data_IF_038914378031
#
_entry.id   IF_038914378031
#
_cell.length_a   1.000
_cell.length_b   1.000
_cell.length_c   1.000
_cell.angle_alpha   90.00
_cell.angle_beta   90.00
_cell.angle_gamma   90.00
#
_symmetry.space_group_name_H-M   'P 1'
#
loop_
_entity.id
_entity.type
_entity.pdbx_description
1 polymer ?
#
# COMPACT_ATOMS: atom_id res chain seq x y z
N UNK A 1 4.51 -24.56 -40.11
CA UNK A 1 3.32 -23.17 -39.35
C UNK A 1 2.61 -22.01 -39.80
N UNK A 2 1.67 -21.84 -39.41
CA UNK A 2 0.64 -20.90 -39.86
C UNK A 2 1.57 -19.72 -39.92
N UNK A 3 1.11 -18.55 -40.61
CA UNK A 3 1.72 -17.50 -40.40
C UNK A 3 1.16 -16.55 -39.49
N UNK A 4 2.25 -15.46 -38.78
CA UNK A 4 1.95 -14.87 -37.90
C UNK A 4 0.22 -13.97 -37.58
N UNK A 5 -0.11 -13.70 -36.63
CA UNK A 5 -1.47 -12.35 -36.94
C UNK A 5 -0.90 -11.30 -37.22
N UNK A 6 -1.37 -10.76 -37.87
CA UNK A 6 -0.73 -9.46 -37.92
C UNK A 6 -1.52 -8.30 -36.48
N UNK A 7 -1.02 -7.51 -36.49
CA UNK A 7 -0.68 -6.56 -35.22
C UNK A 7 -2.09 -5.77 -35.07
N UNK A 8 -2.53 -5.08 -36.34
CA UNK A 8 -4.12 -4.80 -36.62
C UNK A 8 -5.20 -5.29 -36.73
N UNK A 9 -5.37 -7.17 -37.07
CA UNK A 9 -5.84 -8.34 -36.89
C UNK A 9 -6.76 -8.77 -35.84
N UNK A 10 -7.61 -8.27 -34.61
CA UNK A 10 -7.64 -8.52 -33.71
C UNK A 10 -9.07 -9.98 -33.99
N UNK A 11 -9.52 -9.26 -34.78
CA UNK A 11 -10.61 -10.61 -35.54
C UNK A 11 -10.47 -11.84 -36.00
N UNK A 12 -8.94 -11.91 -36.76
CA UNK A 12 -8.56 -13.01 -36.94
C UNK A 12 -7.37 -13.87 -35.95
N UNK A 13 -6.90 -13.26 -34.96
CA UNK A 13 -6.67 -13.55 -34.03
C UNK A 13 -7.46 -14.29 -32.84
N UNK A 14 -8.51 -13.60 -32.78
CA UNK A 14 -10.28 -14.35 -32.32
C UNK A 14 -10.29 -15.72 -32.72
N UNK A 15 -10.79 -15.41 -34.23
CA UNK A 15 -11.15 -17.04 -34.97
C UNK A 15 -10.03 -17.76 -34.46
N UNK A 16 -9.21 -18.01 -34.33
CA UNK A 16 -8.00 -18.15 -34.71
C UNK A 16 -7.57 -19.06 -33.38
N UNK A 17 -7.88 -17.86 -32.36
CA UNK A 17 -8.05 -18.63 -31.00
C UNK A 17 -9.43 -19.43 -30.63
N UNK A 18 -10.30 -19.30 -31.18
CA UNK A 18 -11.80 -20.18 -30.86
C UNK A 18 -11.19 -21.46 -31.58
N UNK A 19 -10.88 -21.46 -32.95
CA UNK A 19 -10.46 -22.63 -33.52
C UNK A 19 -9.39 -23.91 -32.74
N UNK A 20 -8.59 -23.41 -32.04
CA UNK A 20 -7.83 -24.34 -31.24
C UNK A 20 -8.20 -24.22 -29.59
N UNK A 21 -9.41 -23.39 -29.33
CA UNK A 21 -9.66 -23.17 -27.74
C UNK A 21 -9.80 -24.27 -27.40
N UNK A 22 -10.38 -25.94 -28.06
CA UNK A 22 -10.33 -26.88 -27.23
C UNK A 22 -9.01 -28.29 -28.08
N UNK A 23 -8.68 -27.76 -29.08
CA UNK A 23 -7.93 -28.40 -29.72
C UNK A 23 -6.12 -28.50 -29.88
N UNK A 24 -5.62 -29.05 -29.53
CA UNK A 24 -4.23 -29.07 -29.18
C UNK A 24 -3.71 -29.27 -30.66
N UNK A 25 -2.90 -27.84 -31.16
CA UNK A 25 -1.82 -28.48 -32.34
C UNK A 25 -0.65 -29.25 -32.01
N UNK A 26 -0.27 -29.16 -30.73
CA UNK A 26 0.91 -29.98 -30.69
C UNK A 26 0.72 -30.83 -29.09
N UNK A 27 0.41 -32.34 -29.84
CA UNK A 27 -0.10 -32.99 -28.99
C UNK A 27 0.92 -33.56 -28.05
N UNK A 28 1.90 -33.91 -29.23
CA UNK A 28 3.09 -34.41 -28.17
C UNK A 28 3.96 -33.58 -27.84
N UNK A 29 4.21 -32.13 -27.66
CA UNK A 29 4.33 -31.57 -26.52
C UNK A 29 3.92 -31.82 -25.14
N UNK A 30 4.74 -32.52 -23.89
CA UNK A 30 3.93 -33.03 -23.10
C UNK A 30 3.66 -31.83 -22.23
N UNK A 31 2.60 -32.17 -21.49
CA UNK A 31 1.88 -31.45 -20.00
C UNK A 31 2.92 -30.53 -19.31
N UNK A 32 3.72 -29.72 -19.28
CA UNK A 32 4.36 -29.37 -18.66
C UNK A 32 4.84 -27.55 -18.62
N UNK A 33 5.79 -26.73 -18.00
CA UNK A 33 6.25 -25.82 -18.39
C UNK A 33 6.82 -25.79 -19.73
N UNK A 34 6.10 -24.52 -20.77
CA UNK A 34 6.69 -24.66 -22.04
C UNK A 34 7.60 -23.73 -22.33
N UNK A 35 8.39 -24.22 -23.15
CA UNK A 35 9.91 -24.03 -23.07
C UNK A 35 9.55 -22.36 -24.48
N UNK A 36 10.71 -21.75 -24.74
CA UNK A 36 11.07 -20.49 -25.44
C UNK A 36 10.20 -20.45 -26.95
N UNK A 37 10.49 -22.14 -27.18
CA UNK A 37 10.45 -22.36 -28.68
C UNK A 37 8.82 -22.91 -28.96
N UNK A 38 8.23 -23.34 -27.77
CA UNK A 38 7.08 -24.15 -27.53
C UNK A 38 5.78 -22.68 -27.75
N UNK A 39 6.72 -21.81 -26.76
CA UNK A 39 5.76 -20.43 -26.18
C UNK A 39 5.64 -20.09 -27.90
N UNK A 40 6.35 -19.65 -28.53
CA UNK A 40 6.93 -19.46 -29.71
C UNK A 40 5.98 -20.08 -31.07
N UNK A 41 5.90 -21.14 -30.88
CA UNK A 41 5.25 -22.39 -31.63
C UNK A 41 3.52 -22.11 -31.57
N UNK A 42 3.44 -22.42 -30.49
CA UNK A 42 1.90 -22.02 -30.11
C UNK A 42 1.69 -20.47 -30.42
N UNK A 43 2.28 -19.53 -29.79
CA UNK A 43 1.48 -17.98 -30.17
C UNK A 43 1.37 -17.36 -31.49
N UNK A 44 2.07 -18.57 -32.50
CA UNK A 44 1.86 -18.43 -34.09
C UNK A 44 0.54 -18.96 -34.65
N UNK A 45 0.54 -20.73 -33.70
CA UNK A 45 -0.64 -21.32 -34.48
C UNK A 45 -1.97 -21.20 -33.89
N UNK A 46 -2.04 -20.48 -32.33
CA UNK A 46 -3.57 -20.69 -31.68
C UNK A 46 -3.43 -19.38 -31.35
N UNK A 47 -2.72 -18.31 -31.74
CA UNK A 47 -2.79 -16.99 -31.61
C UNK A 47 -2.88 -16.84 -29.58
N UNK A 48 -2.15 -17.67 -29.17
CA UNK A 48 -2.97 -17.40 -27.56
C UNK A 48 -2.00 -16.00 -26.81
N UNK A 49 -1.13 -15.43 -27.52
CA UNK A 49 -0.76 -14.49 -27.49
C UNK A 49 -0.23 -13.23 -28.54
N UNK A 50 -1.72 -12.38 -28.57
CA UNK A 50 -1.71 -11.34 -29.44
C UNK A 50 -1.56 -9.67 -28.97
N UNK A 51 -0.96 -8.97 -29.75
CA UNK A 51 0.00 -9.00 -31.21
C UNK A 51 1.30 -9.77 -30.81
N UNK A 52 1.58 -10.11 -29.47
CA UNK A 52 2.94 -10.51 -29.55
C UNK A 52 4.06 -9.85 -29.51
N UNK A 53 4.00 -8.62 -28.96
CA UNK A 53 4.99 -7.23 -28.69
C UNK A 53 6.47 -8.10 -29.09
N UNK A 54 6.44 -8.56 -28.14
CA UNK A 54 7.72 -9.27 -26.81
C UNK A 54 8.53 -10.00 -28.06
N UNK A 55 7.49 -11.28 -29.30
CA UNK A 55 8.64 -11.85 -30.71
C UNK A 55 8.77 -11.03 -31.76
N UNK A 56 9.74 -11.73 -32.36
CA UNK A 56 10.78 -10.70 -33.60
C UNK A 56 9.51 -12.23 -34.54
N UNK A 57 8.63 -11.61 -35.11
CA UNK A 57 8.03 -12.79 -36.10
C UNK A 57 8.32 -12.66 -37.45
N UNK A 58 9.54 -11.99 -37.79
CA UNK A 58 10.29 -12.50 -38.90
C UNK A 58 11.50 -13.57 -38.56
N UNK A 59 12.24 -13.91 -37.23
CA UNK A 59 13.27 -14.38 -36.63
C UNK A 59 12.72 -15.25 -36.05
N UNK A 60 11.33 -15.94 -35.41
CA UNK A 60 11.19 -16.40 -34.77
C UNK A 60 11.79 -16.17 -33.10
N UNK A 61 12.11 -14.91 -32.50
CA UNK A 61 12.90 -14.96 -31.40
C UNK A 61 12.24 -13.62 -30.46
N UNK A 62 13.02 -13.80 -29.01
CA UNK A 62 12.66 -12.52 -28.46
C UNK A 62 12.88 -11.28 -29.08
N UNK A 63 12.56 -10.48 -29.17
CA UNK A 63 12.99 -8.88 -28.93
C UNK A 63 13.53 -8.45 -27.99
N UNK A 64 14.37 -7.98 -27.60
CA UNK A 64 15.57 -6.93 -27.03
C UNK A 64 15.20 -7.70 -25.40
N UNK A 65 15.10 -8.80 -25.54
CA UNK A 65 15.26 -9.85 -24.38
C UNK A 65 14.09 -10.04 -23.79
N UNK A 66 12.97 -10.04 -24.64
CA UNK A 66 11.52 -10.30 -24.03
C UNK A 66 10.97 -11.80 -23.95
N UNK A 67 12.25 -12.48 -24.46
CA UNK A 67 12.18 -14.25 -24.24
C UNK A 67 13.18 -14.89 -23.71
N UNK A 68 12.68 -15.91 -22.58
CA UNK A 68 13.82 -16.81 -21.56
C UNK A 68 13.64 -17.70 -22.08
N UNK A 69 14.17 -18.58 -21.05
CA UNK A 69 14.24 -20.55 -21.41
C UNK A 69 12.60 -20.24 -21.69
N UNK A 70 11.92 -20.60 -20.30
CA UNK A 70 10.90 -20.97 -20.34
C UNK A 70 9.64 -19.31 -20.03
N UNK A 71 9.94 -18.29 -20.57
CA UNK A 71 8.97 -17.07 -20.40
C UNK A 71 9.17 -16.60 -21.00
N UNK A 72 8.12 -15.25 -21.26
CA UNK A 72 7.58 -14.17 -22.26
C UNK A 72 7.19 -12.72 -21.26
N UNK A 73 8.24 -12.20 -21.90
CA UNK A 73 8.37 -10.54 -21.48
C UNK A 73 6.85 -9.68 -21.41
N UNK A 74 6.05 -8.84 -20.76
CA UNK A 74 4.94 -8.49 -21.18
C UNK A 74 5.13 -6.63 -20.70
N UNK A 75 4.63 -6.33 -21.22
CA UNK A 75 5.29 -4.70 -20.90
C UNK A 75 3.53 -3.84 -20.56
N UNK A 76 3.39 -2.50 -19.61
CA UNK A 76 2.22 -2.38 -19.02
C UNK A 76 1.79 -2.14 -20.47
N UNK A 77 0.27 -1.87 -20.32
CA UNK A 77 -0.92 -1.70 -21.20
C UNK A 77 -1.50 -0.10 -21.19
N UNK A 78 -2.35 0.22 -22.12
CA UNK A 78 -3.00 1.69 -21.83
C UNK A 78 -3.58 2.13 -20.75
N UNK A 79 -4.27 1.09 -20.00
CA UNK A 79 -4.95 1.16 -19.11
C UNK A 79 -4.84 0.81 -17.91
N UNK A 80 -4.87 2.00 -16.70
CA UNK A 80 -4.78 1.86 -14.97
C UNK A 80 -5.78 2.97 -14.36
N UNK A 81 -6.01 1.92 -13.04
CA UNK A 81 -6.78 2.23 -12.73
C UNK A 81 -6.64 2.33 -10.77
N UNK A 82 -6.89 2.68 -10.16
CA UNK A 82 -6.67 2.99 -8.45
C UNK A 82 -7.45 3.76 -8.01
N UNK A 83 -8.19 3.56 -6.73
CA UNK A 83 -9.05 4.32 -5.73
C UNK A 83 -8.47 5.68 -5.20
N UNK A 84 -9.14 7.07 -5.38
CA UNK A 84 -7.97 8.09 -4.75
C UNK A 84 -8.59 7.87 -3.07
N UNK A 85 -8.37 9.06 -2.63
CA UNK A 85 -8.22 9.28 -1.35
C UNK A 85 -9.82 9.06 -1.04
N UNK A 86 -10.48 9.69 -1.54
CA UNK A 86 -12.16 9.81 -1.43
C UNK A 86 -13.10 8.37 -1.64
N UNK A 87 -12.40 7.70 -2.43
CA UNK A 87 -12.80 6.63 -2.48
C UNK A 87 -13.81 6.22 -3.95
N UNK A 88 -13.37 7.27 -5.02
CA UNK A 88 -13.63 6.81 -6.54
C UNK A 88 -12.43 6.21 -7.39
N UNK A 89 -13.19 5.69 -7.77
CA UNK A 89 -12.14 4.79 -8.63
C UNK A 89 -11.67 6.01 -9.90
N UNK A 90 -10.38 6.32 -10.03
CA UNK A 90 -9.76 7.10 -11.12
C UNK A 90 -9.34 5.95 -12.46
N UNK A 91 -9.69 6.13 -13.31
CA UNK A 91 -9.24 5.74 -14.15
C UNK A 91 -8.67 6.51 -15.36
N UNK A 92 -7.86 5.86 -15.52
CA UNK A 92 -6.60 6.77 -16.53
C UNK A 92 -5.93 5.74 -17.78
N UNK A 93 -6.30 6.33 -19.01
CA UNK A 93 -6.20 5.62 -20.28
C UNK A 93 -5.06 6.87 -20.86
N UNK A 94 -3.78 6.10 -21.40
CA UNK A 94 -2.76 6.74 -22.01
C UNK A 94 -3.48 6.53 -24.03
N UNK A 95 -3.22 7.74 -24.10
CA UNK A 95 -3.92 7.95 -25.37
C UNK A 95 -2.63 7.62 -26.35
N UNK A 96 -2.84 6.49 -27.49
CA UNK A 96 -1.95 5.67 -28.62
C UNK A 96 -1.50 6.97 -29.47
N UNK A 97 -2.51 8.21 -29.46
CA UNK A 97 -1.67 9.51 -30.53
C UNK A 97 -1.99 10.67 -29.01
N UNK A 98 -0.72 11.63 -29.77
CA UNK A 98 -1.27 12.89 -29.12
C UNK A 98 -1.92 13.90 -29.91
N UNK A 99 -2.09 14.68 -29.73
CA UNK A 99 -3.16 16.23 -29.78
C UNK A 99 -3.35 16.39 -31.18
N UNK A 100 -1.99 16.20 -31.58
CA UNK A 100 -1.46 15.96 -33.56
C UNK A 100 -2.59 14.44 -34.05
N UNK A 101 -2.39 13.58 -34.14
CA UNK A 101 -2.79 12.27 -34.21
C UNK A 101 -1.56 11.24 -34.29
N UNK A 102 -0.42 11.95 -34.06
CA UNK A 102 0.73 10.88 -33.93
C UNK A 102 0.92 10.14 -33.25
N UNK A 103 1.53 9.05 -33.26
CA UNK A 103 2.40 8.26 -31.85
C UNK A 103 2.38 8.84 -31.02
N UNK A 104 1.57 8.67 -29.58
CA UNK A 104 2.61 9.28 -28.35
C UNK A 104 3.42 8.48 -28.15
N UNK A 105 4.69 9.61 -27.90
CA UNK A 105 5.86 9.24 -27.09
C UNK A 105 5.60 8.03 -25.64
N UNK A 106 6.35 7.09 -25.47
CA UNK A 106 5.90 6.24 -24.29
C UNK A 106 5.64 6.90 -22.78
N UNK A 107 4.17 6.88 -22.88
CA UNK A 107 3.63 7.29 -21.53
C UNK A 107 4.36 6.27 -20.12
N UNK A 108 4.32 7.45 -19.29
CA UNK A 108 4.76 7.17 -18.38
C UNK A 108 3.42 6.53 -16.89
N UNK A 109 3.32 5.48 -17.10
CA UNK A 109 2.03 5.30 -15.40
C UNK A 109 2.31 5.95 -14.29
N UNK A 110 2.01 6.53 -13.43
CA UNK A 110 2.02 7.11 -12.28
C UNK A 110 1.19 6.23 -10.73
N UNK A 111 1.87 5.52 -10.03
CA UNK A 111 1.32 4.47 -9.29
C UNK A 111 1.99 5.85 -7.83
N UNK A 112 0.67 6.01 -7.27
CA UNK A 112 0.67 6.70 -5.81
C UNK A 112 1.41 5.85 -5.04
N UNK A 113 2.20 7.12 -4.29
CA UNK A 113 2.88 6.51 -2.96
C UNK A 113 1.57 5.50 -1.91
N UNK A 114 2.66 4.37 -1.29
CA UNK A 114 0.89 3.36 -0.36
C UNK A 114 0.12 2.96 -0.93
N UNK A 115 -0.37 3.10 -2.52
CA UNK A 115 -1.24 2.72 -3.07
C UNK A 115 -1.39 1.21 -3.54
N UNK A 116 -2.72 0.74 -4.41
CA UNK A 116 -2.68 -0.29 -4.70
C UNK A 116 -3.07 0.70 -6.28
N UNK A 117 -2.68 0.23 -7.34
CA UNK A 117 -2.68 0.53 -9.22
C UNK A 117 -2.70 -0.82 -9.50
N UNK A 118 -4.22 -1.07 -10.69
CA UNK A 118 -4.41 -2.18 -11.23
C UNK A 118 -3.55 -1.59 -12.29
N UNK A 119 -2.79 -2.33 -13.61
CA UNK A 119 -2.09 -1.80 -14.86
C UNK A 119 -2.61 -3.73 -15.71
N UNK A 120 -2.72 -2.66 -16.67
CA UNK A 120 -3.27 -3.97 -17.82
C UNK A 120 -2.06 -4.25 -18.25
N UNK A 121 -1.80 -5.42 -18.80
CA UNK A 121 -1.00 -5.70 -19.58
C UNK A 121 -1.19 -5.31 -21.57
N UNK A 122 -0.06 -5.18 -22.11
CA UNK A 122 0.02 -4.61 -23.42
C UNK A 122 -0.41 -5.41 -24.44
N UNK A 123 0.04 -7.26 -24.28
CA UNK A 123 -0.49 -7.91 -24.65
C UNK A 123 -1.84 -8.16 -24.58
N UNK A 124 -2.88 -9.14 -25.12
CA UNK A 124 -3.91 -9.94 -24.90
C UNK A 124 -3.34 -11.02 -25.04
N UNK A 125 -4.26 -11.77 -24.29
CA UNK A 125 -4.02 -13.82 -23.77
C UNK A 125 -5.20 -14.49 -24.29
N UNK A 126 -5.15 -15.05 -25.41
CA UNK A 126 -6.09 -15.67 -25.82
C UNK A 126 -5.81 -17.33 -25.33
N UNK A 127 -5.84 -18.08 -23.68
CA UNK A 127 -5.44 -18.85 -23.56
C UNK A 127 -6.08 -19.92 -24.23
N UNK A 128 -5.89 -21.03 -24.84
CA UNK A 128 -6.37 -22.81 -25.25
C UNK A 128 -7.18 -22.78 -23.45
N UNK A 129 -8.33 -24.12 -23.96
CA UNK A 129 -8.78 -24.67 -22.34
C UNK A 129 -7.60 -25.84 -21.81
N UNK A 130 -6.24 -25.95 -22.64
CA UNK A 130 -5.49 -26.60 -22.08
C UNK A 130 -4.14 -26.23 -21.86
N UNK A 131 -4.24 -24.83 -21.59
CA UNK A 131 -2.81 -23.69 -20.74
C UNK A 131 -3.70 -23.13 -20.35
N UNK A 132 -2.49 -23.00 -18.66
CA UNK A 132 -2.62 -22.06 -17.64
C UNK A 132 -1.33 -21.38 -18.12
N UNK A 133 -1.54 -20.17 -17.45
CA UNK A 133 -0.54 -18.95 -17.37
C UNK A 133 -0.22 -18.80 -16.17
N UNK A 134 0.99 -18.65 -15.91
CA UNK A 134 1.68 -17.75 -14.12
C UNK A 134 2.64 -16.39 -14.74
N UNK A 135 2.10 -15.61 -14.01
CA UNK A 135 3.04 -14.26 -14.03
C UNK A 135 3.88 -13.95 -12.74
N UNK A 136 4.77 -13.42 -12.87
CA UNK A 136 6.11 -12.43 -11.68
C UNK A 136 6.26 -11.57 -12.61
N UNK A 137 6.04 -10.41 -11.50
CA UNK A 137 7.00 -8.91 -11.42
C UNK A 137 8.56 -9.27 -11.71
N UNK A 138 8.65 -8.45 -12.36
CA UNK A 138 10.18 -8.43 -12.78
C UNK A 138 11.08 -7.62 -11.54
N UNK A 139 12.21 -8.49 -11.34
CA UNK A 139 13.14 -8.49 -10.03
C UNK A 139 12.85 -6.76 -10.01
N UNK A 140 13.78 -5.92 -11.17
CA UNK A 140 13.41 -3.98 -11.30
C UNK A 140 13.03 -3.45 -10.57
N UNK A 141 11.43 -4.19 -11.00
CA UNK A 141 10.24 -3.48 -10.10
C UNK A 141 9.86 -3.77 -8.79
N UNK A 142 10.52 -4.82 -7.92
CA UNK A 142 10.36 -5.23 -6.98
C UNK A 142 11.33 -4.78 -5.99
N UNK A 143 12.14 -4.78 -6.43
CA UNK A 143 13.78 -3.86 -5.59
C UNK A 143 13.41 -2.06 -5.49
N UNK A 144 12.29 -1.95 -6.33
CA UNK A 144 12.09 -0.26 -6.69
C UNK A 144 10.91 -0.16 -5.56
N UNK A 145 10.33 -1.49 -4.83
CA UNK A 145 9.39 -1.13 -3.86
C UNK A 145 8.35 -1.53 -4.37
N UNK A 146 7.82 -1.54 -5.47
CA UNK A 146 6.43 -2.26 -6.07
C UNK A 146 6.56 -3.92 -5.54
N UNK A 147 5.14 -4.28 -5.28
CA UNK A 147 4.38 -5.74 -4.86
C UNK A 147 3.24 -5.99 -5.75
N UNK A 148 3.52 -7.67 -6.25
CA UNK A 148 2.51 -8.07 -7.20
C UNK A 148 2.30 -8.97 -5.91
N UNK A 149 0.94 -9.33 -6.00
CA UNK A 149 0.78 -10.69 -5.28
C UNK A 149 0.96 -12.20 -5.53
N UNK A 150 0.99 -13.18 -4.55
CA UNK A 150 1.69 -14.28 -5.09
C UNK A 150 1.61 -14.79 -6.31
N UNK A 151 2.35 -14.73 -7.09
CA UNK A 151 2.47 -15.09 -8.33
C UNK A 151 1.26 -15.24 -9.13
N UNK A 152 0.17 -15.03 -9.47
CA UNK A 152 -1.14 -15.29 -10.15
C UNK A 152 -1.14 -16.03 -11.09
N UNK A 153 -2.12 -17.34 -10.93
CA UNK A 153 -2.63 -18.64 -11.62
C UNK A 153 -3.78 -17.71 -12.82
N UNK A 154 -3.70 -17.92 -13.83
CA UNK A 154 -4.65 -17.38 -14.75
C UNK A 154 -5.33 -18.46 -15.53
N UNK A 155 -5.96 -18.63 -15.57
CA UNK A 155 -6.96 -20.35 -15.64
C UNK A 155 -6.98 -20.18 -17.53
N UNK A 156 -6.76 -21.28 -17.83
CA UNK A 156 -7.47 -22.02 -19.11
C UNK A 156 -8.32 -21.08 -19.72
N UNK A 157 -8.88 -21.13 -21.01
CA UNK A 157 -9.37 -20.15 -22.16
C UNK A 157 -9.97 -18.87 -21.54
N UNK A 158 -8.92 -18.40 -20.54
CA UNK A 158 -8.83 -16.57 -20.13
C UNK A 158 -8.49 -16.00 -21.86
N UNK A 159 -9.16 -14.93 -22.25
CA UNK A 159 -9.21 -14.46 -23.74
C UNK A 159 -9.24 -12.41 -23.70
N UNK A 160 -8.63 -12.42 -22.75
CA UNK A 160 -8.06 -10.81 -22.20
C UNK A 160 -6.84 -10.73 -21.91
N UNK A 161 -6.90 -8.82 -22.39
CA UNK A 161 -5.38 -8.66 -21.07
C UNK A 161 -5.92 -8.56 -19.94
N UNK A 162 -4.12 -8.44 -19.28
CA UNK A 162 -4.69 -9.38 -17.63
C UNK A 162 -4.19 -7.76 -17.10
N UNK A 163 -4.71 -7.77 -16.26
CA UNK A 163 -5.05 -7.14 -15.02
C UNK A 163 -4.17 -7.04 -13.84
N UNK A 164 -3.25 -6.09 -13.35
CA UNK A 164 -2.09 -6.41 -12.42
C UNK A 164 -2.45 -5.40 -11.45
N UNK A 165 -2.85 -5.95 -10.22
CA UNK A 165 -2.53 -5.52 -9.02
C UNK A 165 -1.85 -5.31 -8.19
N UNK A 166 -1.02 -3.54 -8.68
CA UNK A 166 0.81 -3.34 -8.01
C UNK A 166 0.82 -2.68 -7.05
N UNK A 167 0.92 -3.03 -5.94
CA UNK A 167 0.97 -2.24 -4.74
C UNK A 167 2.63 -1.06 -4.79
N UNK A 168 2.60 -0.18 -4.64
CA UNK A 168 3.25 0.78 -4.56
C UNK A 168 3.54 1.15 -2.73
N UNK A 169 4.69 0.30 -2.07
CA UNK A 169 5.31 0.29 -0.93
C UNK A 169 5.99 1.15 -0.43
N UNK A 170 6.31 2.11 -1.19
CA UNK A 170 7.46 3.55 -0.98
C UNK A 170 6.45 4.51 -0.53
N UNK A 171 7.21 5.64 0.25
CA UNK A 171 6.50 6.91 0.35
C UNK A 171 6.30 7.86 -1.16
N UNK A 172 6.90 7.42 -1.87
CA UNK A 172 6.82 8.05 -3.27
C UNK A 172 6.15 7.81 -4.53
N UNK A 173 5.83 8.54 -5.38
CA UNK A 173 5.34 8.37 -6.88
C UNK A 173 6.15 7.17 -7.06
N UNK A 174 5.47 6.29 -7.67
CA UNK A 174 6.29 5.00 -8.70
C UNK A 174 6.17 5.81 -10.14
N UNK A 175 7.26 6.08 -11.13
CA UNK A 175 6.93 5.74 -12.30
C UNK A 175 7.17 4.61 -13.31
N UNK A 176 6.47 3.60 -14.24
CA UNK A 176 6.72 2.79 -15.11
C UNK A 176 6.57 3.45 -16.74
N UNK A 177 7.51 3.64 -17.48
CA UNK A 177 7.63 3.32 -18.97
C UNK A 177 6.53 2.27 -19.35
N UNK A 178 5.74 2.71 -20.44
CA UNK A 178 4.94 1.85 -21.01
C UNK A 178 5.80 0.78 -21.89
N UNK A 179 7.02 1.12 -22.37
CA UNK A 179 8.29 0.61 -23.07
C UNK A 179 8.80 -0.05 -22.29
N UNK A 180 9.28 -0.62 -20.58
CA UNK A 180 9.83 -1.44 -20.52
C UNK A 180 8.95 -2.18 -19.90
N UNK A 181 9.36 -3.55 -19.63
CA UNK A 181 8.78 -4.83 -19.40
C UNK A 181 8.24 -4.70 -17.56
N UNK A 182 7.22 -5.32 -17.86
CA UNK A 182 6.47 -5.07 -16.31
C UNK A 182 6.43 -6.86 -15.88
N UNK A 183 6.30 -7.35 -16.37
CA UNK A 183 5.88 -9.27 -15.62
C UNK A 183 6.43 -9.98 -16.95
N UNK A 184 7.24 -11.05 -15.84
CA UNK A 184 7.23 -12.18 -16.69
C UNK A 184 6.03 -13.12 -16.83
N UNK A 185 6.00 -13.96 -17.76
CA UNK A 185 4.73 -15.00 -18.13
C UNK A 185 5.08 -16.17 -18.37
N UNK A 186 5.01 -17.23 -17.76
CA UNK A 186 5.03 -18.68 -17.90
C UNK A 186 3.60 -19.36 -18.51
N UNK A 187 4.20 -20.40 -18.89
CA UNK A 187 2.35 -20.88 -19.88
C UNK A 187 3.08 -22.76 -19.09
N UNK A 188 1.91 -23.24 -18.83
CA UNK A 188 1.85 -25.13 -18.41
C UNK A 188 0.52 -25.60 -19.00
N UNK A 189 1.14 -26.01 -20.17
CA UNK A 189 0.21 -27.24 -20.32
C UNK A 189 -0.31 -28.30 -19.80
N UNK A 190 -1.41 -27.90 -19.49
CA UNK A 190 -2.22 -28.85 -18.64
C UNK A 190 -2.34 -30.13 -19.15
N UNK A 191 -2.34 -31.00 -18.39
CA UNK A 191 -2.91 -32.57 -18.55
C UNK A 191 -4.46 -32.45 -18.94
N UNK A 192 -4.63 -32.61 -20.14
CA UNK A 192 -6.21 -33.39 -20.44
C UNK A 192 -5.93 -34.49 -20.43
N UNK A 193 -7.29 -35.15 -20.56
CA UNK A 193 -7.76 -36.45 -20.45
C UNK A 193 -7.57 -36.71 -22.48
N UNK A 194 -6.90 -37.39 -22.78
CA UNK A 194 -7.50 -38.00 -24.73
C UNK A 194 -9.28 -38.13 -24.65
N UNK A 195 -9.31 -37.66 -25.74
CA UNK A 195 -10.88 -37.83 -25.93
C UNK A 195 -11.58 -39.18 -25.85
N UNK A 196 -12.19 -39.68 -24.80
CA UNK A 196 -12.90 -40.72 -25.05
C UNK A 196 -12.04 -41.62 -24.12
N UNK A 197 -11.17 -41.33 -23.53
CA UNK A 197 -10.48 -41.77 -22.10
C UNK A 197 -11.26 -41.25 -21.33
N UNK A 198 -11.76 -42.19 -20.19
CA UNK A 198 -12.12 -41.92 -18.42
C UNK A 198 -11.33 -42.12 -17.45
N UNK A 199 -10.59 -41.36 -16.39
CA UNK A 199 -9.58 -42.02 -15.44
C UNK A 199 -10.55 -43.05 -15.33
N UNK A 200 -9.26 -43.85 -14.92
CA UNK A 200 -9.14 -45.20 -14.33
C UNK A 200 -9.76 -45.22 -12.90
N UNK A 201 -9.30 -44.67 -12.21
CA UNK A 201 -9.84 -44.02 -10.95
C UNK A 201 -11.09 -43.67 -11.13
N UNK A 202 -11.85 -44.67 -10.17
CA UNK A 202 -13.46 -44.68 -9.45
C UNK A 202 -13.54 -43.21 -9.05
N UNK A 203 -13.57 -42.10 -9.89
CA UNK A 203 -13.88 -40.48 -9.48
C UNK A 203 -15.15 -40.74 -9.15
N UNK A 204 -15.55 -41.09 -7.51
CA UNK A 204 -16.88 -39.81 -7.09
C UNK A 204 -16.60 -38.64 -7.81
N UNK A 205 -17.79 -38.68 -7.97
CA UNK A 205 -17.58 -37.15 -9.39
C UNK A 205 -17.18 -36.14 -8.42
N UNK A 206 -15.40 -35.85 -8.96
CA UNK A 206 -14.44 -34.69 -8.58
C UNK A 206 -15.23 -33.62 -9.07
N UNK A 207 -16.08 -32.50 -8.50
CA UNK A 207 -16.86 -31.53 -9.10
C UNK A 207 -16.23 -31.14 -10.42
N UNK A 208 -16.28 -31.54 -11.88
CA UNK A 208 -15.57 -30.49 -13.01
C UNK A 208 -15.76 -29.60 -12.36
N UNK A 209 -14.63 -28.79 -12.37
CA UNK A 209 -14.70 -26.94 -11.85
C UNK A 209 -15.85 -26.80 -13.47
N UNK A 210 -16.81 -25.26 -13.60
CA UNK A 210 -18.08 -25.40 -14.16
C UNK A 210 -17.35 -25.03 -15.54
N UNK A 211 -17.62 -25.06 -16.57
CA UNK A 211 -17.13 -24.94 -17.70
C UNK A 211 -17.07 -23.42 -17.35
N UNK A 212 -15.84 -22.84 -17.97
CA UNK A 212 -15.63 -21.37 -18.33
C UNK A 212 -17.43 -20.27 -18.20
N UNK A 213 -16.91 -19.39 -17.05
CA UNK A 213 -18.42 -18.45 -17.06
C UNK A 213 -18.18 -18.17 -18.14
N UNK A 214 -19.52 -18.36 -19.41
CA UNK A 214 -19.89 -18.01 -20.60
C UNK A 214 -20.48 -16.52 -20.74
N UNK A 215 -20.06 -15.91 -19.64
CA UNK A 215 -20.00 -14.37 -19.77
C UNK A 215 -18.59 -13.67 -19.22
N UNK A 216 -17.51 -13.80 -19.90
CA UNK A 216 -16.71 -12.73 -19.67
C UNK A 216 -16.77 -11.35 -20.33
N UNK A 217 -17.94 -10.84 -20.85
CA UNK A 217 -17.46 -10.06 -21.69
C UNK A 217 -18.04 -8.74 -20.88
N UNK A 218 -18.13 -8.48 -19.56
CA UNK A 218 -18.02 -7.55 -18.55
C UNK A 218 -17.22 -6.49 -18.80
N UNK A 219 -17.00 -5.38 -18.37
CA UNK A 219 -16.07 -4.65 -18.58
C UNK A 219 -15.34 -4.93 -16.88
N UNK A 220 -13.84 -4.41 -17.44
CA UNK A 220 -12.93 -4.48 -15.90
C UNK A 220 -13.26 -4.14 -15.04
N UNK A 221 -14.04 -2.61 -14.85
CA UNK A 221 -14.65 -2.51 -13.62
C UNK A 221 -15.57 -3.37 -13.02
N UNK A 222 -16.52 -3.84 -13.75
CA UNK A 222 -17.70 -4.75 -12.94
C UNK A 222 -16.94 -5.67 -12.07
N UNK A 223 -15.87 -6.31 -12.67
CA UNK A 223 -14.94 -7.19 -12.37
C UNK A 223 -14.46 -6.55 -11.09
N UNK A 224 -13.76 -5.58 -11.15
CA UNK A 224 -12.96 -4.90 -9.82
C UNK A 224 -14.58 -5.29 -9.08
N UNK A 225 -15.80 -3.98 -9.30
CA UNK A 225 -16.68 -3.57 -8.04
C UNK A 225 -17.40 -5.34 -7.56
N UNK A 226 -17.56 -6.18 -8.85
CA UNK A 226 -17.82 -7.51 -8.56
C UNK A 226 -16.85 -8.17 -6.81
N UNK A 227 -15.66 -8.28 -6.97
CA UNK A 227 -14.84 -8.79 -6.33
C UNK A 227 -14.41 -7.83 -5.18
N UNK A 228 -14.76 -6.84 -5.23
CA UNK A 228 -15.21 -5.69 -4.13
C UNK A 228 -16.39 -5.55 -3.28
N UNK A 229 -16.98 -6.36 -3.28
CA UNK A 229 -18.76 -6.13 -3.30
C UNK A 229 -18.94 -4.82 -2.96
N UNK A 230 -19.18 -4.11 -4.21
CA UNK A 230 -19.13 -2.98 -4.38
C UNK A 230 -17.88 -1.72 -3.44
N UNK A 231 -17.41 -2.36 -2.80
CA UNK A 231 -16.23 -1.17 -1.78
C UNK A 231 -14.92 -0.81 -2.33
N UNK A 232 -14.29 -0.06 -1.91
CA UNK A 232 -13.36 0.45 -2.84
C UNK A 232 -11.73 -0.33 -2.11
N UNK A 233 -10.84 -0.32 -3.09
CA UNK A 233 -10.09 -1.66 -3.31
C UNK A 233 -9.03 -0.47 -2.45
N UNK A 234 -8.53 -0.40 -1.20
CA UNK A 234 -7.35 0.27 -1.13
C UNK A 234 -6.18 -0.13 -0.15
N UNK A 235 -5.01 0.64 -0.11
CA UNK A 235 -4.13 0.02 0.60
C UNK A 235 -4.55 0.23 2.17
N UNK A 236 -4.40 -0.11 3.36
CA UNK A 236 -4.70 0.11 4.71
C UNK A 236 -3.58 1.31 5.21
N UNK A 237 -2.81 1.36 4.39
CA UNK A 237 -1.38 2.12 5.25
C UNK A 237 -1.74 3.98 5.36
N UNK A 238 -2.03 4.45 4.33
CA UNK A 238 -3.02 5.55 4.01
C UNK A 238 -3.61 5.70 5.03
N UNK A 239 -5.13 5.53 5.48
CA UNK A 239 -5.68 5.26 6.71
C UNK A 239 -4.55 5.52 8.34
N UNK A 240 -3.43 4.14 8.41
CA UNK A 240 -3.18 4.21 9.39
C UNK A 240 -1.79 5.65 9.74
N UNK A 241 -1.53 6.17 8.47
CA UNK A 241 -0.61 6.93 8.66
C UNK A 241 -1.50 8.77 9.02
N UNK A 242 -2.69 8.54 8.35
CA UNK A 242 -3.81 10.03 8.70
C UNK A 242 -4.10 9.82 10.37
N UNK A 243 -4.09 8.52 11.03
CA UNK A 243 -4.91 8.41 12.31
C UNK A 243 -3.39 8.57 12.92
N UNK A 244 -2.19 8.30 12.97
CA UNK A 244 -0.85 8.47 13.33
C UNK A 244 -0.98 10.21 13.43
N UNK A 245 -1.09 10.93 12.38
CA UNK A 245 -0.97 12.30 12.30
C UNK A 245 -2.10 13.16 12.96
N UNK A 246 -3.29 12.77 12.39
CA UNK A 246 -4.42 13.13 13.43
C UNK A 246 -3.99 13.39 15.14
N UNK A 247 -3.39 11.67 15.52
CA UNK A 247 -2.69 12.11 17.00
C UNK A 247 -1.81 12.68 17.40
N UNK A 248 -0.87 12.97 16.06
CA UNK A 248 0.34 13.56 16.42
C UNK A 248 -0.36 14.77 16.52
N UNK A 249 -0.53 15.54 15.75
CA UNK A 249 -1.38 16.87 15.63
C UNK A 249 -2.11 17.45 16.85
N UNK A 250 -2.91 16.00 17.65
CA UNK A 250 -3.91 16.72 18.83
C UNK A 250 -2.78 16.52 19.99
N UNK A 251 -1.88 15.54 19.98
CA UNK A 251 -0.80 15.46 21.16
C UNK A 251 0.29 16.74 20.86
N UNK A 252 0.20 17.28 19.62
CA UNK A 252 1.26 18.81 19.86
C UNK A 252 0.33 19.69 20.26
N UNK A 253 -1.05 19.76 20.14
CA UNK A 253 -1.37 21.31 20.59
C UNK A 253 -2.05 20.83 22.23
N UNK A 254 -2.43 19.62 22.56
CA UNK A 254 -2.01 19.37 23.91
C UNK A 254 -0.69 19.65 24.54
N UNK A 255 0.45 18.87 24.09
CA UNK A 255 1.73 20.05 24.41
C UNK A 255 1.87 21.55 24.64
N UNK A 256 1.33 21.96 23.32
CA UNK A 256 1.54 23.36 23.77
C UNK A 256 0.45 24.09 24.78
N UNK A 257 -0.82 23.52 24.70
CA UNK A 257 -1.43 24.12 26.11
C UNK A 257 -0.93 23.55 27.68
N UNK A 258 -0.43 22.59 27.45
CA UNK A 258 0.09 22.01 28.69
C UNK A 258 1.18 22.82 29.60
N UNK A 259 2.25 23.32 28.20
CA UNK A 259 3.40 24.15 28.22
C UNK A 259 3.09 25.58 28.91
N UNK A 260 2.38 26.05 28.39
CA UNK A 260 1.37 27.24 29.11
C UNK A 260 0.63 27.23 30.26
N UNK A 261 0.05 26.31 30.66
CA UNK A 261 -0.75 25.87 31.78
C UNK A 261 0.57 25.68 32.82
N UNK A 262 1.46 24.88 32.82
CA UNK A 262 2.64 24.53 33.35
C UNK A 262 3.54 25.55 33.50
N UNK A 263 3.71 26.85 32.96
CA UNK A 263 4.15 28.09 33.07
C UNK A 263 3.24 28.96 34.06
N UNK A 264 2.13 29.05 34.04
CA UNK A 264 0.76 29.47 34.78
C UNK A 264 0.49 29.38 36.08
N UNK A 265 0.74 27.49 36.47
CA UNK A 265 0.83 27.11 37.72
C UNK A 265 2.46 27.44 38.71
N UNK A 266 3.66 27.46 37.70
CA UNK A 266 4.49 27.51 37.97
C UNK A 266 4.80 29.48 38.75
N UNK A 267 4.31 30.09 37.97
CA UNK A 267 4.08 31.87 38.54
C UNK A 267 3.30 31.54 39.65
N UNK A 268 2.25 31.17 39.85
CA UNK A 268 1.33 30.72 41.09
C UNK A 268 1.80 30.13 42.37
N UNK A 269 2.60 29.03 41.66
CA UNK A 269 3.48 28.53 42.83
C UNK A 269 4.53 29.44 43.73
N UNK A 270 5.36 30.28 42.78
CA UNK A 270 5.90 31.45 43.12
C UNK A 270 5.67 32.69 44.04
N UNK A 271 3.78 32.88 43.74
CA UNK A 271 3.34 34.23 44.45
C UNK A 271 2.41 33.43 45.79
N UNK A 272 2.51 32.33 45.73
CA UNK A 272 2.30 31.37 47.29
C UNK A 272 3.41 31.26 47.91
N UNK A 273 4.29 31.00 47.57
CA UNK A 273 5.98 30.91 48.20
C UNK A 273 5.84 32.87 48.72
N UNK A 274 5.96 33.57 48.04
CA UNK A 274 6.32 34.88 48.64
C UNK A 274 5.08 35.23 49.58
N UNK A 275 4.17 34.98 49.03
CA UNK A 275 3.18 35.57 49.98
C UNK A 275 3.28 34.74 51.38
N UNK A 276 3.74 33.43 51.54
CA UNK A 276 4.35 33.08 52.74
C UNK A 276 5.25 33.23 53.71
N UNK A 277 6.51 33.53 52.79
CA UNK A 277 7.34 34.75 53.57
C UNK A 277 7.07 35.92 54.19
N UNK A 278 6.57 36.22 53.69
CA UNK A 278 5.68 38.40 54.03
C UNK A 278 5.27 37.55 54.95
N UNK A 279 4.25 36.66 55.00
CA UNK A 279 3.48 36.15 56.65
C UNK A 279 4.51 35.73 57.91
N UNK A 280 5.56 35.21 57.42
CA UNK A 280 6.51 34.97 58.48
C UNK A 280 7.73 36.18 59.19
N UNK A 281 7.56 37.33 57.79
CA UNK A 281 8.30 38.14 58.49
C UNK A 281 7.85 39.15 59.16
N UNK A 282 6.00 39.17 58.79
CA UNK A 282 5.27 40.21 59.70
C UNK A 282 5.22 39.96 61.02
N UNK A 283 5.29 38.01 61.59
CA UNK A 283 4.84 37.17 62.55
C UNK A 283 6.34 37.82 63.46
N UNK A 284 7.41 37.61 62.44
CA UNK A 284 8.76 38.01 63.49
C UNK A 284 8.51 39.64 63.61
N UNK A 285 8.11 40.30 63.01
CA UNK A 285 8.36 42.19 63.06
C UNK A 285 7.01 42.39 64.68
N UNK A 286 6.01 41.34 64.51
CA UNK A 286 5.45 41.62 65.65
C UNK A 286 5.89 40.74 67.01
N UNK A 287 6.30 39.72 66.53
CA UNK A 287 7.15 39.28 68.09
C UNK A 287 8.15 39.99 67.99
N UNK A 288 9.22 40.40 67.73
CA UNK A 288 10.16 41.34 68.30
C UNK A 288 9.54 42.66 69.14
N UNK A 289 8.49 43.37 68.65
CA UNK A 289 7.54 44.19 68.98
C UNK A 289 6.86 43.79 70.05
N UNK A 290 6.00 42.39 70.92
CA UNK A 290 6.06 42.29 72.15
C UNK A 290 7.04 41.82 72.98
N UNK A 291 8.50 41.45 72.36
CA UNK A 291 9.61 41.13 73.26
C UNK A 291 10.28 41.85 73.96
N UNK A 292 10.46 43.46 72.93
CA UNK A 292 10.55 44.67 73.49
C UNK A 292 9.82 45.29 74.56
N UNK A 293 7.90 44.93 74.28
CA UNK A 293 7.36 45.40 75.42
C UNK A 293 7.65 44.76 77.08
N UNK A 294 8.04 43.38 76.71
CA UNK A 294 8.14 42.47 77.51
C UNK A 294 9.53 42.80 78.55
N UNK A 295 10.69 42.92 78.02
CA UNK A 295 11.78 43.36 78.32
C UNK A 295 11.48 44.94 79.39
N UNK A 296 10.42 45.62 78.41
CA UNK A 296 10.52 47.25 79.24
C UNK A 296 9.39 46.77 80.86
N UNK A 297 8.29 45.62 80.47
CA UNK A 297 7.91 45.00 81.69
C UNK A 297 8.75 44.43 82.73
N UNK A 298 10.00 44.02 82.10
CA UNK A 298 10.48 43.14 82.98
C UNK A 298 11.39 44.48 83.83
N UNK A 299 11.93 45.27 83.05
CA UNK A 299 13.06 46.10 84.11
C UNK A 299 11.98 47.15 84.60
N UNK A 300 10.60 47.13 84.40
CA UNK A 300 10.16 47.99 85.55
C UNK A 300 9.60 47.06 86.91
N UNK A 301 9.74 45.85 86.46
CA UNK A 301 10.01 45.02 88.16
C UNK A 301 10.45 45.03 88.41
N UNK A 302 11.91 44.55 88.07
CA UNK A 302 13.34 45.30 88.05
C UNK A 302 13.22 45.60 89.55
N UNK A 303 13.63 47.25 88.64
CA UNK A 303 13.41 48.79 89.23
C UNK A 303 11.98 48.63 90.59
N UNK A 304 11.08 47.95 91.01
CA UNK A 304 10.28 47.77 91.49
C UNK A 304 10.43 47.22 93.03
N UNK A 305 11.25 46.04 92.59
CA UNK A 305 11.87 44.93 93.28
C UNK A 305 12.92 45.41 94.18
N UNK A 306 13.88 46.32 93.63
CA UNK A 306 15.25 47.11 94.30
C UNK A 306 14.55 48.12 95.22
N UNK A 307 13.55 48.73 94.70
CA UNK A 307 13.04 49.92 95.67
C UNK A 307 12.28 49.17 96.79
N UNK A 308 11.71 48.10 97.03
CA UNK A 308 10.97 47.66 97.55
C UNK A 308 12.16 46.66 99.17
N UNK A 309 13.47 46.29 98.55
CA UNK A 309 14.44 45.97 99.25
C UNK A 309 14.57 46.53 100.06
N UNK A 310 15.39 47.89 99.72
CA UNK A 310 16.24 49.00 100.18
C UNK A 310 14.74 49.65 101.13
N UNK A 311 13.64 49.09 101.50
CA UNK A 311 12.59 49.84 102.36
C UNK A 311 12.73 48.83 103.61
N UNK A 312 12.85 47.75 103.55
CA UNK A 312 13.06 46.76 104.84
C UNK A 312 14.35 46.07 105.55
N UNK A 313 15.31 46.72 105.42
CA UNK A 313 16.07 47.56 106.12
C UNK A 313 15.71 48.18 107.46
N UNK A 314 14.72 49.13 107.32
CA UNK A 314 14.64 50.46 108.18
C UNK A 314 13.80 50.12 109.67
N UNK A 315 13.13 48.78 109.92
CA UNK A 315 12.21 48.13 110.52
C UNK A 315 12.56 46.89 111.91
N UNK A 316 13.83 47.64 112.17
CA UNK A 316 14.21 46.25 113.36
C UNK A 316 15.17 47.30 114.22
N UNK A 317 14.41 48.17 115.03
CA UNK A 317 14.65 48.76 116.43
C UNK A 317 13.45 48.74 117.56
N UNK A 318 13.28 47.96 118.25
CA UNK A 318 12.43 48.06 119.20
C UNK A 318 12.78 46.78 120.36
#
# INVERSE_FOLDING_TARGET
MSPWVAENDEEEARNRAEHYLHRDPFPDIPSALLSTEHIIAYARETAMIWPAHGIDKDKDKGRDGALKSASYETKPGSVFMYFNDKGELVKKRLDKRDRDGKPAPPGTIRLPANSITFVSTKDRFFLPSYIALRFNLRIKHVHRGLLLGTGPLVDPGYHRQILIPLHNLTDQEYHISTDEGLIWVEFTKTSTLPEGKKYTFDPKPLAVPPVLPKNTQKGIEEHLFKASAGFPIRSSLPTALNEVKETAETADRRSKLLQGVGILALVSFVIGLISVFISILSLLSNTNAQMRALTEKVAKLEEKADRNEGNTEGTGAR
#
